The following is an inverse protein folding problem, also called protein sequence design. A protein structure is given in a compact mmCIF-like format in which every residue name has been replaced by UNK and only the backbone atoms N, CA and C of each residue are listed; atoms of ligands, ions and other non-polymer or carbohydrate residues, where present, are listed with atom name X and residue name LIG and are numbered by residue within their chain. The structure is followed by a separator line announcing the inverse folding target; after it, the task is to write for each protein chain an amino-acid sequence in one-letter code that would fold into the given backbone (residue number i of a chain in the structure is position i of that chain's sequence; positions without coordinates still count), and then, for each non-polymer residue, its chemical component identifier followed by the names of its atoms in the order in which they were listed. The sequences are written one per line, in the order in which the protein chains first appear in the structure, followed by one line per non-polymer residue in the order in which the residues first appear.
data_IF_199049889335
#
_entry.id   IF_199049889335
#
_cell.length_a   1.000
_cell.length_b   1.000
_cell.length_c   1.000
_cell.angle_alpha   90.00
_cell.angle_beta   90.00
_cell.angle_gamma   90.00
#
_symmetry.space_group_name_H-M   'P 1'
#
loop_
_entity.id
_entity.type
_entity.pdbx_description
1 polymer ?
#
# COMPACT_ATOMS: atom_id res chain seq x y z
N UNK A 1 21.35 24.91 23.86
CA UNK A 1 20.27 26.22 23.72
C UNK A 1 19.42 25.27 25.03
N UNK A 2 19.00 26.91 25.53
CA UNK A 2 17.94 26.22 26.65
C UNK A 2 16.47 26.11 25.89
N UNK A 3 16.25 24.67 26.20
CA UNK A 3 15.01 24.08 25.55
C UNK A 3 13.42 23.82 26.56
N UNK A 4 14.20 24.66 28.26
CA UNK A 4 13.24 24.16 28.92
C UNK A 4 11.92 25.44 28.41
N UNK A 5 10.70 24.64 28.63
CA UNK A 5 9.09 26.02 29.00
C UNK A 5 8.93 27.33 29.27
N UNK A 6 10.04 27.04 30.60
CA UNK A 6 10.17 28.19 31.27
C UNK A 6 11.02 29.32 30.66
N UNK A 7 11.71 29.13 29.17
CA UNK A 7 12.13 30.49 28.98
C UNK A 7 11.33 30.84 27.37
N UNK A 8 10.83 32.24 27.55
CA UNK A 8 10.03 32.60 26.44
C UNK A 8 10.81 32.76 25.27
N UNK A 9 11.94 32.86 25.41
CA UNK A 9 13.28 32.87 24.28
C UNK A 9 12.78 31.19 23.32
N UNK A 10 12.94 30.13 24.16
CA UNK A 10 13.17 28.98 23.98
C UNK A 10 12.17 28.19 23.47
N UNK A 11 11.14 28.84 23.97
CA UNK A 11 9.89 28.37 23.59
C UNK A 11 9.34 29.27 21.72
N UNK A 12 9.57 30.06 22.15
CA UNK A 12 10.04 31.51 20.53
C UNK A 12 10.60 30.20 19.46
N UNK A 13 12.13 29.98 19.51
CA UNK A 13 12.25 29.29 19.14
C UNK A 13 12.27 27.43 18.69
N UNK A 14 11.83 27.49 19.19
CA UNK A 14 10.68 25.33 19.04
C UNK A 14 9.89 26.14 18.53
N UNK A 15 8.55 26.86 18.78
CA UNK A 15 7.75 27.14 17.45
C UNK A 15 8.26 27.44 16.00
N UNK A 16 9.28 28.41 16.03
CA UNK A 16 9.82 28.62 14.51
C UNK A 16 10.22 27.62 13.89
N UNK A 17 10.81 26.14 14.60
CA UNK A 17 11.82 25.26 14.27
C UNK A 17 10.53 23.83 14.01
N UNK A 18 9.04 24.11 14.71
CA UNK A 18 8.23 23.38 14.30
C UNK A 18 7.39 23.90 12.95
N UNK A 19 7.61 24.95 13.00
CA UNK A 19 6.88 25.78 11.94
C UNK A 19 7.61 25.21 10.50
N UNK A 20 8.69 24.86 10.49
CA UNK A 20 9.91 24.96 9.42
C UNK A 20 9.42 23.03 9.17
N UNK A 21 9.55 22.55 9.92
CA UNK A 21 10.08 21.03 9.78
C UNK A 21 8.37 20.38 9.61
N UNK A 22 6.84 21.14 9.80
CA UNK A 22 6.08 21.31 8.83
C UNK A 22 6.35 21.58 7.52
N UNK A 23 6.88 22.81 7.42
CA UNK A 23 7.15 23.03 6.03
C UNK A 23 7.74 22.68 5.18
N UNK A 24 8.90 21.94 5.35
CA UNK A 24 9.61 20.36 5.04
C UNK A 24 9.05 19.63 4.65
N UNK A 25 7.79 19.25 5.65
CA UNK A 25 7.55 18.27 5.27
C UNK A 25 6.21 17.51 4.10
N UNK A 26 5.68 19.14 4.65
CA UNK A 26 4.61 19.35 2.99
C UNK A 26 5.76 19.75 1.53
N UNK A 27 6.66 20.03 1.84
CA UNK A 27 7.24 19.92 0.65
C UNK A 27 8.22 18.83 0.07
N UNK A 28 8.52 17.80 0.99
CA UNK A 28 8.91 17.03 0.56
C UNK A 28 7.48 15.92 0.03
N UNK A 29 6.34 15.82 0.51
CA UNK A 29 4.78 15.58 0.33
C UNK A 29 4.73 15.94 -1.42
N UNK A 30 4.45 17.17 -1.49
CA UNK A 30 4.29 17.93 -2.73
C UNK A 30 5.21 17.38 -3.94
N UNK A 31 6.37 17.17 -3.64
CA UNK A 31 7.47 16.40 -5.02
C UNK A 31 7.02 14.64 -4.67
N UNK A 32 6.65 14.36 -3.77
CA UNK A 32 6.61 12.61 -3.68
C UNK A 32 5.31 12.76 -4.56
N UNK A 33 4.31 13.45 -4.59
CA UNK A 33 3.11 13.36 -5.47
C UNK A 33 3.49 13.42 -6.50
N UNK A 34 4.00 14.47 -7.00
CA UNK A 34 4.35 15.11 -8.49
C UNK A 34 5.10 13.83 -8.80
N UNK A 35 5.61 13.24 -8.46
CA UNK A 35 7.15 11.91 -8.54
C UNK A 35 6.07 11.08 -9.17
N UNK A 36 5.49 10.62 -8.24
CA UNK A 36 4.20 9.47 -8.30
C UNK A 36 3.12 9.99 -9.64
N UNK A 37 2.64 10.80 -9.76
CA UNK A 37 2.12 11.34 -11.21
C UNK A 37 2.75 11.63 -12.04
N UNK A 38 4.08 11.56 -12.10
CA UNK A 38 4.53 11.62 -13.53
C UNK A 38 5.10 9.75 -13.82
N UNK A 39 5.48 9.07 -12.63
CA UNK A 39 5.18 7.44 -12.93
C UNK A 39 4.47 7.29 -13.47
N UNK A 40 3.06 7.29 -12.91
CA UNK A 40 1.98 6.94 -13.30
C UNK A 40 1.66 7.76 -14.88
N UNK A 41 1.81 8.29 -14.99
CA UNK A 41 1.74 8.81 -16.50
C UNK A 41 2.60 8.24 -17.36
N UNK A 42 3.60 7.96 -17.25
CA UNK A 42 4.62 6.81 -17.75
C UNK A 42 4.12 5.21 -18.11
N UNK A 43 3.24 4.59 -17.23
CA UNK A 43 2.74 3.54 -16.88
C UNK A 43 3.29 2.86 -15.80
N UNK A 44 4.09 3.34 -15.07
CA UNK A 44 4.16 2.56 -14.05
C UNK A 44 3.07 2.51 -13.08
N UNK A 45 2.88 0.41 -12.79
CA UNK A 45 2.08 0.35 -12.10
C UNK A 45 2.79 0.33 -10.41
N UNK A 46 2.27 1.09 -9.48
CA UNK A 46 2.16 1.44 -8.55
C UNK A 46 1.49 0.45 -7.32
N UNK A 47 2.22 0.04 -6.32
CA UNK A 47 1.32 -0.05 -5.17
C UNK A 47 2.05 -2.25 -5.29
N UNK A 48 1.82 -3.21 -4.67
CA UNK A 48 1.85 -4.31 -4.41
C UNK A 48 1.59 -5.07 -5.57
N UNK A 49 2.47 -5.72 -5.96
CA UNK A 49 1.96 -6.57 -7.73
C UNK A 49 0.78 -7.64 -7.19
N UNK A 50 -0.07 -7.08 -7.75
CA UNK A 50 -1.45 -8.55 -8.05
C UNK A 50 -1.32 -9.60 -8.59
N UNK A 51 -0.60 -10.64 -7.36
CA UNK A 51 0.24 -12.05 -7.84
C UNK A 51 -1.08 -12.99 -7.58
N UNK A 52 -2.17 -12.78 -7.09
CA UNK A 52 -3.71 -13.38 -7.16
C UNK A 52 -4.20 -14.15 -8.60
N UNK A 53 -3.96 -12.81 -9.62
CA UNK A 53 -4.48 -13.09 -10.43
C UNK A 53 -3.61 -14.07 -11.43
N UNK A 54 -2.35 -14.55 -11.04
CA UNK A 54 -1.73 -15.47 -11.37
C UNK A 54 -2.55 -17.28 -11.35
N UNK A 55 -2.96 -17.15 -10.21
CA UNK A 55 -4.17 -18.26 -10.28
C UNK A 55 -4.54 -18.42 -10.39
N UNK A 56 -5.57 -17.73 -11.32
CA UNK A 56 -7.04 -17.32 -11.90
C UNK A 56 -6.86 -18.74 -12.95
N UNK A 57 -6.91 -18.94 -13.32
CA UNK A 57 -6.79 -19.97 -14.33
C UNK A 57 -6.80 -21.44 -13.73
N UNK A 58 -5.99 -21.50 -13.14
CA UNK A 58 -5.89 -22.73 -11.91
C UNK A 58 -7.02 -23.33 -11.53
N UNK A 59 -7.39 -22.05 -10.34
CA UNK A 59 -8.85 -22.26 -9.46
C UNK A 59 -10.09 -22.28 -10.61
N UNK A 60 -9.94 -21.81 -11.70
CA UNK A 60 -11.04 -21.98 -12.43
C UNK A 60 -11.15 -23.29 -12.87
N UNK A 61 -10.03 -23.77 -13.67
CA UNK A 61 -10.09 -25.14 -13.91
C UNK A 61 -10.46 -26.13 -12.91
N UNK A 62 -10.46 -25.84 -11.40
CA UNK A 62 -10.60 -27.17 -10.73
C UNK A 62 -12.12 -26.86 -9.74
N UNK A 63 -12.24 -25.46 -9.98
CA UNK A 63 -13.40 -25.31 -9.40
C UNK A 63 -14.35 -26.19 -10.38
N UNK A 64 -14.15 -25.79 -11.55
CA UNK A 64 -14.96 -26.13 -12.80
C UNK A 64 -15.01 -27.68 -12.72
N UNK A 65 -13.85 -28.56 -12.21
CA UNK A 65 -13.78 -29.75 -12.02
C UNK A 65 -14.53 -30.97 -10.97
N UNK A 66 -15.08 -29.56 -10.25
CA UNK A 66 -16.29 -29.78 -9.13
C UNK A 66 -15.06 -29.86 -7.57
N UNK A 67 -13.98 -29.31 -7.62
CA UNK A 67 -13.14 -29.05 -6.30
C UNK A 67 -13.38 -28.14 -5.35
N UNK A 68 -13.77 -28.61 -3.99
CA UNK A 68 -13.94 -27.36 -2.95
C UNK A 68 -12.87 -26.62 -2.45
N UNK A 69 -13.31 -24.65 -2.89
CA UNK A 69 -12.19 -24.06 -2.62
C UNK A 69 -11.30 -24.63 -1.55
N UNK A 70 -11.04 -25.18 -0.49
CA UNK A 70 -10.60 -25.37 0.84
C UNK A 70 -9.33 -26.30 0.38
N UNK A 71 -9.93 -27.37 -0.63
CA UNK A 71 -9.14 -28.36 -1.30
C UNK A 71 -7.89 -27.69 -2.49
N UNK A 72 -8.83 -26.74 -3.06
CA UNK A 72 -7.86 -25.81 -4.41
C UNK A 72 -6.93 -25.09 -3.84
N UNK A 73 -7.08 -24.28 -2.32
CA UNK A 73 -6.32 -23.96 -1.46
C UNK A 73 -5.32 -24.65 -1.16
N UNK A 74 -5.37 -25.66 -1.03
CA UNK A 74 -4.24 -27.15 -0.33
C UNK A 74 -3.23 -26.97 -1.91
N UNK A 75 -3.90 -27.78 -2.74
CA UNK A 75 -3.15 -28.39 -3.99
C UNK A 75 -2.43 -27.03 -4.74
N UNK A 76 -3.09 -25.84 -4.41
CA UNK A 76 -2.37 -24.90 -5.10
C UNK A 76 -1.31 -24.05 -4.09
N UNK A 77 -1.20 -24.59 -3.19
CA UNK A 77 -0.55 -23.58 -1.66
C UNK A 77 -0.66 -22.44 -1.55
N UNK A 78 -1.86 -21.82 -1.87
CA UNK A 78 -2.55 -20.36 -1.67
C UNK A 78 -3.44 -20.58 -0.51
N UNK A 79 -3.45 -19.08 0.15
CA UNK A 79 -4.16 -18.79 1.30
C UNK A 79 -5.89 -19.41 0.59
N UNK A 80 -6.75 -19.58 0.93
CA UNK A 80 -8.10 -19.95 0.80
C UNK A 80 -8.98 -18.81 0.56
N UNK A 81 -8.73 -17.66 1.64
CA UNK A 81 -9.19 -16.09 1.21
C UNK A 81 -8.91 -16.00 0.16
N UNK A 82 -7.48 -15.98 -0.44
CA UNK A 82 -7.24 -16.11 -1.88
C UNK A 82 -8.19 -16.58 -2.98
N UNK A 83 -8.19 -18.03 -2.91
CA UNK A 83 -9.10 -19.00 -3.69
C UNK A 83 -10.71 -18.10 -3.75
N UNK A 84 -11.04 -18.08 -2.32
CA UNK A 84 -12.58 -17.51 -2.63
C UNK A 84 -12.54 -16.18 -2.95
N UNK A 85 -11.59 -15.26 -2.91
CA UNK A 85 -11.31 -14.03 -3.96
C UNK A 85 -11.73 -14.31 -4.92
N UNK A 86 -10.90 -15.21 -5.53
CA UNK A 86 -10.67 -15.65 -7.13
C UNK A 86 -12.21 -15.87 -8.09
N UNK A 87 -12.70 -17.18 -6.52
CA UNK A 87 -14.01 -17.78 -7.41
C UNK A 87 -15.47 -16.64 -7.31
N UNK A 88 -15.34 -15.50 -6.57
CA UNK A 88 -16.02 -14.18 -6.86
C UNK A 88 -16.20 -13.33 -7.57
N UNK A 89 -14.70 -13.37 -8.08
CA UNK A 89 -14.31 -12.65 -9.30
C UNK A 89 -14.84 -13.32 -10.40
N UNK A 90 -15.09 -14.34 -10.96
CA UNK A 90 -15.34 -14.94 -11.95
C UNK A 90 -16.84 -15.71 -11.98
N UNK A 91 -17.51 -15.13 -11.41
CA UNK A 91 -19.23 -14.51 -11.44
C UNK A 91 -19.13 -13.48 -11.90
#
# INVERSE_FOLDING_TARGET
IDTSESNPAGRLQMHVLAAVAEFERSVIRERINAGLAAAKERGAKLGRPRTLDQHRGAVAKLSRSGMSGRKIAAELAIPAGSVFALLRRAD
#
